data_IF_948473066795
#
_entry.id   IF_948473066795
#
_cell.length_a   1.000
_cell.length_b   1.000
_cell.length_c   1.000
_cell.angle_alpha   90.00
_cell.angle_beta   90.00
_cell.angle_gamma   90.00
#
_symmetry.space_group_name_H-M   'P 1'
#
loop_
_entity.id
_entity.type
_entity.pdbx_description
1 polymer ?
#
# COMPACT_ATOMS: atom_id res chain seq x y z
N UNK A 1 -4.65 6.23 0.65
CA UNK A 1 -3.81 6.21 1.87
C UNK A 1 -2.35 6.31 1.53
N UNK A 2 -1.53 5.53 2.23
CA UNK A 2 -0.10 5.52 1.98
C UNK A 2 0.25 4.50 0.91
N UNK A 3 0.46 3.26 1.33
CA UNK A 3 0.78 2.19 0.40
C UNK A 3 -0.46 1.66 -0.30
N UNK A 4 -1.24 2.58 -0.83
CA UNK A 4 -2.45 2.23 -1.56
C UNK A 4 -2.09 1.75 -2.95
N UNK A 5 -0.90 2.12 -3.39
CA UNK A 5 -0.39 1.74 -4.70
C UNK A 5 0.64 0.62 -4.56
N UNK A 6 0.46 -0.47 -5.32
CA UNK A 6 1.38 -1.62 -5.29
C UNK A 6 2.74 -1.28 -5.91
N UNK A 7 3.77 -2.11 -5.69
CA UNK A 7 3.69 -3.32 -4.89
C UNK A 7 4.23 -3.16 -3.48
N UNK A 8 3.43 -2.59 -2.59
CA UNK A 8 3.85 -2.41 -1.21
C UNK A 8 3.48 -3.63 -0.39
N UNK A 9 4.11 -3.73 0.76
CA UNK A 9 3.88 -4.84 1.67
C UNK A 9 2.56 -4.70 2.39
N UNK A 10 2.17 -3.45 2.65
CA UNK A 10 0.92 -3.17 3.34
C UNK A 10 0.01 -2.31 2.48
N UNK A 11 -0.65 -2.94 1.52
CA UNK A 11 -1.55 -2.23 0.62
C UNK A 11 -2.68 -1.56 1.40
N UNK A 12 -3.05 -2.16 2.52
CA UNK A 12 -4.10 -1.60 3.37
C UNK A 12 -3.51 -0.59 4.34
N UNK A 13 -2.83 0.38 3.79
CA UNK A 13 -2.19 1.42 4.58
C UNK A 13 -3.05 2.68 4.57
N UNK A 14 -3.70 2.96 5.69
#
# INVERSE_FOLDING_TARGET
GCCSTPPCAVLYCX
#
